data_IF_719726667181
#
_entry.id   IF_719726667181
#
_cell.length_a   1.000
_cell.length_b   1.000
_cell.length_c   1.000
_cell.angle_alpha   90.00
_cell.angle_beta   90.00
_cell.angle_gamma   90.00
#
_symmetry.space_group_name_H-M   'P 1'
#
loop_
_entity.id
_entity.type
_entity.pdbx_description
1 polymer ?
#
# COMPACT_ATOMS: atom_id res chain seq x y z
N UNK A 1 0.81 12.18 -2.98
CA UNK A 1 1.03 10.82 -2.44
C UNK A 1 0.11 9.58 -2.91
N UNK A 2 0.19 8.63 -3.22
CA UNK A 2 -0.79 7.29 -3.47
C UNK A 2 -0.44 5.98 -2.79
N UNK A 3 -1.31 5.49 -2.06
CA UNK A 3 -1.05 4.03 -1.69
C UNK A 3 -1.85 2.98 -2.41
N UNK A 4 -1.02 1.98 -2.67
CA UNK A 4 -1.88 0.96 -3.74
C UNK A 4 -2.04 -0.21 -2.31
N UNK A 5 -3.14 -0.77 -2.63
CA UNK A 5 -3.54 -1.67 -1.36
C UNK A 5 -4.73 -2.71 -2.32
N UNK A 6 -4.27 -3.83 -1.67
CA UNK A 6 -5.66 -4.69 -1.99
C UNK A 6 -6.93 -3.82 -1.58
N UNK A 7 -8.09 -5.16 -2.90
CA UNK A 7 -9.44 -4.40 -2.70
C UNK A 7 -10.02 -4.36 -1.22
N UNK A 8 -9.66 -4.89 -0.34
CA UNK A 8 -9.91 -4.88 1.15
C UNK A 8 -9.68 -3.07 1.50
N UNK A 9 -8.82 -2.54 1.05
CA UNK A 9 -8.33 -1.15 1.49
C UNK A 9 -7.67 -1.05 2.51
N UNK A 10 -7.54 0.23 3.67
CA UNK A 10 -6.98 0.57 4.71
C UNK A 10 -8.20 -0.31 5.91
N UNK A 11 -9.12 -0.79 5.32
CA UNK A 11 -9.87 -1.14 6.47
C UNK A 11 -9.93 -2.75 7.25
N UNK A 12 -9.86 -2.65 8.26
CA UNK A 12 -9.49 -3.85 9.01
C UNK A 12 -8.70 -3.74 10.43
N UNK A 13 -8.37 -5.05 11.17
CA UNK A 13 -6.90 -4.80 12.00
C UNK A 13 -5.43 -4.78 11.68
N UNK A 14 -5.31 -4.13 11.96
CA UNK A 14 -4.09 -3.44 11.50
C UNK A 14 -2.89 -4.73 11.67
N UNK A 15 -3.07 -5.25 12.64
CA UNK A 15 -2.33 -6.67 13.04
C UNK A 15 -2.45 -8.00 11.92
N UNK A 16 -3.18 -8.13 11.43
CA UNK A 16 -3.71 -8.98 10.46
C UNK A 16 -3.80 -8.53 8.94
N UNK A 17 -3.64 -7.49 8.63
CA UNK A 17 -4.18 -6.85 7.32
C UNK A 17 -2.94 -5.69 7.04
N UNK A 18 -1.86 -5.99 6.26
CA UNK A 18 -0.79 -5.18 6.17
C UNK A 18 -0.72 -3.47 5.48
N UNK A 19 -1.94 -3.90 4.49
CA UNK A 19 -2.42 -2.63 3.74
C UNK A 19 -3.42 -1.82 5.09
N UNK A 20 -3.98 -1.77 5.83
CA UNK A 20 -4.51 -1.47 6.91
C UNK A 20 -3.43 -0.95 7.84
N UNK A 21 -1.91 -1.68 8.23
CA UNK A 21 -1.09 -1.10 8.60
C UNK A 21 -1.27 -0.08 8.27
N UNK A 22 -0.09 0.00 7.34
CA UNK A 22 0.17 1.06 6.22
C UNK A 22 -0.67 2.43 5.99
N UNK A 23 -2.05 2.24 6.42
CA UNK A 23 -2.87 3.41 5.86
C UNK A 23 -3.22 3.81 7.28
N UNK A 24 -3.50 2.62 7.83
CA UNK A 24 -3.49 3.61 9.36
C UNK A 24 -2.12 4.37 9.67
N UNK A 25 -0.81 4.08 9.33
CA UNK A 25 0.55 4.58 9.90
C UNK A 25 0.69 5.91 9.00
N UNK A 26 -0.26 6.02 7.80
CA UNK A 26 0.38 7.36 7.19
C UNK A 26 -0.99 8.60 7.66
N UNK A 27 -2.26 8.06 7.88
CA UNK A 27 -3.43 8.87 9.15
C UNK A 27 -2.49 8.82 10.07
N UNK A 28 -1.94 8.17 10.66
CA UNK A 28 -1.77 8.81 12.18
C UNK A 28 -0.75 10.13 12.00
N UNK A 29 0.19 9.73 10.75
CA UNK A 29 1.28 10.60 10.97
C UNK A 29 0.85 11.90 10.21
N UNK A 30 -0.61 12.14 9.39
CA UNK A 30 -1.14 13.51 9.00
C UNK A 30 -1.16 13.82 7.58
N UNK A 31 -1.04 12.19 6.96
CA UNK A 31 -0.50 12.46 5.83
C UNK A 31 -2.13 12.27 4.88
N UNK A 32 -2.21 13.09 4.17
CA UNK A 32 -3.37 12.87 2.80
C UNK A 32 -2.78 12.12 1.56
N UNK A 33 -3.61 10.69 1.10
CA UNK A 33 -3.07 9.93 0.27
C UNK A 33 -4.30 9.88 -0.69
N UNK A 34 -3.92 9.54 -1.79
CA UNK A 34 -5.21 8.54 -2.69
C UNK A 34 -5.13 7.18 -2.36
N UNK A 35 -5.88 6.51 -2.41
CA UNK A 35 -5.92 5.18 -2.17
C UNK A 35 -6.49 4.30 -3.68
N UNK A 36 -5.41 3.44 -4.25
CA UNK A 36 -5.43 3.11 -5.62
C UNK A 36 -5.81 1.21 -4.84
N UNK A 37 -6.83 0.83 -5.32
CA UNK A 37 -6.97 -0.71 -4.94
C UNK A 37 -7.03 -1.16 -6.25
N UNK A 38 -5.86 -2.58 -6.14
CA UNK A 38 -5.30 -3.50 -6.91
C UNK A 38 -6.05 -4.87 -6.63
N UNK A 39 -6.34 -5.64 -7.82
CA UNK A 39 -6.72 -7.20 -7.99
C UNK A 39 -5.52 -7.73 -7.57
N UNK A 40 -6.49 -9.04 -8.03
CA UNK A 40 -5.16 -10.35 -7.22
C UNK A 40 -5.03 -10.50 -6.10
N UNK A 41 -5.86 -10.93 -5.59
CA UNK A 41 -6.12 -11.46 -3.64
C UNK A 41 -5.14 -12.72 -3.93
N UNK A 42 -4.26 -12.79 -2.66
CA UNK A 42 -3.38 -13.92 -2.63
C UNK A 42 -4.48 -15.07 -1.90
N UNK A 43 -5.27 -14.93 -1.07
CA UNK A 43 -6.40 -15.91 -0.78
C UNK A 43 -7.35 -16.41 -1.28
N UNK A 44 -7.71 -15.34 -2.49
CA UNK A 44 -8.84 -16.69 -3.56
C UNK A 44 -8.10 -16.88 -4.74
N UNK A 45 -8.77 -18.14 -4.45
CA UNK A 45 -7.74 -18.84 -5.84
C UNK A 45 -8.17 -18.42 -7.66
N UNK A 46 -9.39 -18.11 -7.92
CA UNK A 46 -9.92 -18.37 -8.69
C UNK A 46 -9.35 -16.65 -9.34
N UNK A 47 -8.60 -15.73 -8.51
CA UNK A 47 -7.62 -14.91 -8.65
C UNK A 47 -6.04 -15.03 -9.27
N UNK A 48 -6.03 -16.17 -8.90
CA UNK A 48 -4.42 -16.29 -8.89
C UNK A 48 -4.19 -16.36 -10.59
N UNK A 49 -5.27 -16.57 -11.90
CA UNK A 49 -4.17 -16.79 -12.60
C UNK A 49 -4.62 -15.18 -13.41
N UNK A 50 -5.61 -14.15 -12.84
CA UNK A 50 -5.41 -12.83 -13.62
C UNK A 50 -4.69 -12.48 -12.36
N UNK A 51 -4.29 -12.48 -11.54
CA UNK A 51 -2.68 -12.02 -10.41
C UNK A 51 -2.07 -11.30 -10.77
N UNK A 52 -1.05 -11.98 -12.03
CA UNK A 52 0.03 -11.33 -12.69
C UNK A 52 0.02 -10.32 -13.92
N UNK A 53 -1.17 -10.42 -14.06
CA UNK A 53 -2.11 -8.96 -15.07
C UNK A 53 -2.41 -8.02 -14.17
N UNK A 54 -3.22 -7.96 -13.12
CA UNK A 54 -4.00 -7.51 -11.79
C UNK A 54 -2.38 -6.91 -11.69
N UNK A 55 -1.33 -7.15 -11.21
CA UNK A 55 -0.61 -6.55 -10.20
C UNK A 55 0.58 -6.61 -11.31
N UNK A 56 0.57 -6.33 -12.14
CA UNK A 56 1.51 -5.84 -13.88
C UNK A 56 2.03 -4.38 -13.18
N UNK A 57 1.19 -3.26 -13.53
CA UNK A 57 1.49 -1.74 -13.08
C UNK A 57 2.10 -2.08 -10.98
N UNK A 58 2.04 -2.70 -10.62
CA UNK A 58 2.70 -2.58 -9.20
C UNK A 58 4.03 -3.29 -9.21
N UNK A 59 4.07 -4.34 -9.83
CA UNK A 59 5.42 -5.00 -10.74
C UNK A 59 6.05 -3.57 -10.60
N UNK A 60 5.66 -2.94 -12.33
CA UNK A 60 6.55 -1.90 -12.92
C UNK A 60 6.78 -0.69 -12.23
N UNK A 61 5.86 -0.33 -10.63
CA UNK A 61 6.05 0.73 -9.85
C UNK A 61 7.42 0.30 -8.77
N UNK A 62 7.20 -0.97 -8.57
CA UNK A 62 7.76 -1.01 -6.54
C UNK A 62 9.12 -2.40 -7.46
N UNK A 63 8.91 -2.85 -8.32
CA UNK A 63 9.32 -4.16 -8.59
C UNK A 63 8.74 -5.48 -7.89
N UNK A 64 7.88 -5.53 -7.40
CA UNK A 64 7.23 -6.95 -6.57
C UNK A 64 5.70 -6.33 -7.25
N UNK A 65 5.03 -8.12 -6.87
CA UNK A 65 3.50 -7.91 -7.46
C UNK A 65 2.91 -8.19 -5.83
N UNK A 66 3.28 -7.50 -4.53
CA UNK A 66 3.12 -7.39 -3.49
C UNK A 66 2.29 -5.99 -2.92
N UNK A 67 1.85 -6.29 -2.22
CA UNK A 67 1.23 -4.76 -1.72
C UNK A 67 0.83 -4.79 0.16
N UNK A 68 1.01 -3.67 0.70
CA UNK A 68 0.67 -2.39 0.59
C UNK A 68 2.36 -2.05 -0.44
N UNK A 69 2.23 -0.73 -1.27
CA UNK A 69 2.72 -0.35 -1.69
C UNK A 69 2.68 1.71 -1.67
N UNK A 70 3.37 2.24 -1.25
CA UNK A 70 3.51 3.94 -1.61
C UNK A 70 4.22 4.27 -2.22
N UNK A 71 3.49 5.24 -3.22
CA UNK A 71 4.05 6.08 -3.95
C UNK A 71 4.19 7.76 -3.35
N UNK A 72 5.39 8.38 -2.99
CA UNK A 72 5.63 9.63 -2.64
C UNK A 72 5.87 10.79 -3.47
N UNK A 73 5.35 12.22 -3.52
CA UNK A 73 4.91 13.07 -3.99
C UNK A 73 6.24 13.03 -4.96
N UNK A 74 7.54 12.99 -4.62
CA UNK A 74 8.85 12.89 -5.34
C UNK A 74 9.43 11.99 -6.56
N UNK A 75 8.31 11.11 -6.07
CA UNK A 75 8.33 9.47 -7.22
C UNK A 75 9.40 8.52 -6.78
N UNK A 76 9.36 8.49 -5.24
CA UNK A 76 10.00 7.75 -4.01
C UNK A 76 9.20 6.37 -3.72
N UNK A 77 9.54 5.52 -4.08
CA UNK A 77 8.41 4.29 -4.25
C UNK A 77 8.89 3.17 -2.88
N UNK A 78 8.21 3.08 -1.56
CA UNK A 78 7.81 2.21 -0.61
C UNK A 78 7.51 0.95 -0.59
N UNK A 79 7.70 -0.29 -1.33
CA UNK A 79 7.36 -0.95 -0.57
C UNK A 79 7.28 -2.34 0.77
N UNK A 80 6.31 -2.86 0.93
CA UNK A 80 6.31 -3.17 2.50
C UNK A 80 5.57 -2.49 3.56
N UNK A 81 4.50 -2.99 4.19
CA UNK A 81 3.94 -2.34 5.26
C UNK A 81 4.48 -1.81 6.65
N UNK A 82 5.49 -2.61 6.79
CA UNK A 82 6.55 -2.41 7.84
C UNK A 82 7.41 -1.14 7.57
N UNK A 83 8.04 -0.98 6.35
CA UNK A 83 8.76 -0.13 5.66
C UNK A 83 7.93 1.13 5.76
N UNK A 84 6.65 1.65 5.24
CA UNK A 84 5.71 2.11 4.95
C UNK A 84 5.31 3.24 6.52
N UNK A 85 5.34 1.62 7.54
CA UNK A 85 4.67 2.64 8.74
C UNK A 85 5.87 3.06 9.38
N UNK A 86 6.99 2.51 9.71
CA UNK A 86 8.12 3.49 9.73
C UNK A 86 8.78 4.69 8.92
N UNK A 87 8.49 4.82 7.85
CA UNK A 87 8.71 6.08 7.21
C UNK A 87 7.65 6.61 7.72
N UNK A 88 6.49 6.54 7.46
CA UNK A 88 5.26 7.67 8.12
C UNK A 88 5.65 8.31 9.26
N UNK A 89 6.19 7.32 10.48
CA UNK A 89 6.80 7.91 11.27
C UNK A 89 7.94 8.33 11.82
N UNK A 90 8.64 8.65 10.65
CA UNK A 90 10.29 9.24 10.81
C UNK A 90 10.08 10.42 10.04
N UNK A 91 8.84 10.45 8.98
CA UNK A 91 8.63 11.49 8.60
C UNK A 91 6.75 11.72 8.73
N UNK A 92 6.47 12.93 9.38
CA UNK A 92 5.49 13.24 10.16
C UNK A 92 4.79 14.31 9.33
N UNK A 93 3.73 14.38 8.64
CA UNK A 93 3.09 15.33 7.59
C UNK A 93 3.79 16.59 8.06
N UNK A 94 4.03 17.33 7.38
CA UNK A 94 4.18 18.97 7.73
C UNK A 94 3.22 19.74 8.15
N UNK A 95 2.79 19.91 9.55
CA UNK A 95 1.86 20.32 10.07
C UNK A 95 1.33 21.77 9.21
N UNK A 96 -0.17 21.38 9.05
CA UNK A 96 -0.86 22.24 7.90
C UNK A 96 -0.75 23.65 8.88
#
# INVERSE_FOLDING_TARGET
>A
MKLYVCGQGTSGPAAMHPCAKAGKALDEAGYTYELEKVGGYRMLPWTWRTRAADRKKIKEISGTNEVPVLVLDDGEVISDSGAIARWARENPAPGS
#
